data_IF_382292561264
#
_entry.id   IF_382292561264
#
_cell.length_a   1.000
_cell.length_b   1.000
_cell.length_c   1.000
_cell.angle_alpha   90.00
_cell.angle_beta   90.00
_cell.angle_gamma   90.00
#
_symmetry.space_group_name_H-M   'P 1'
#
loop_
_entity.id
_entity.type
_entity.pdbx_description
1 polymer ?
#
# COMPACT_ATOMS: atom_id res chain seq x y z
N UNK A 1 -26.62 30.44 3.60
CA UNK A 1 -27.29 29.15 2.69
C UNK A 1 -26.14 28.52 2.64
N UNK A 2 -26.16 28.11 4.30
CA UNK A 2 -24.72 26.92 4.36
C UNK A 2 -25.33 25.50 4.28
N UNK A 3 -24.17 24.94 3.01
CA UNK A 3 -24.86 23.55 2.44
C UNK A 3 -23.77 22.68 2.58
N UNK A 4 -23.53 22.66 4.14
CA UNK A 4 -22.21 21.55 4.74
C UNK A 4 -22.43 20.26 3.89
N UNK A 5 -22.31 20.19 2.71
CA UNK A 5 -22.25 18.33 2.26
C UNK A 5 -21.33 17.36 3.04
N UNK A 6 -22.65 17.03 4.19
CA UNK A 6 -22.04 15.79 4.74
C UNK A 6 -21.52 14.58 3.72
N UNK A 7 -20.03 14.61 4.03
CA UNK A 7 -18.97 13.70 3.55
C UNK A 7 -19.60 12.09 3.69
N UNK A 8 -20.87 11.57 3.03
CA UNK A 8 -21.02 10.17 3.39
C UNK A 8 -19.62 9.42 3.00
N UNK A 9 -19.14 9.01 3.89
CA UNK A 9 -18.33 8.04 3.78
C UNK A 9 -18.83 6.86 3.62
N UNK A 10 -18.77 6.45 2.11
CA UNK A 10 -19.11 5.57 1.11
C UNK A 10 -17.62 4.13 1.79
N UNK A 11 -18.47 3.63 3.15
CA UNK A 11 -16.98 2.62 3.23
C UNK A 11 -17.31 1.72 1.93
N UNK A 12 -16.19 0.86 1.49
CA UNK A 12 -15.59 -0.67 0.83
C UNK A 12 -16.12 -1.05 -0.49
N UNK A 13 -16.30 0.12 -1.31
CA UNK A 13 -16.40 -0.44 -2.84
C UNK A 13 -14.73 -0.92 -3.20
N UNK A 14 -14.97 -2.48 -3.40
CA UNK A 14 -13.75 -2.78 -3.54
C UNK A 14 -12.96 -2.85 -5.13
N UNK A 15 -12.19 -2.36 -5.07
CA UNK A 15 -11.33 -1.83 -6.47
C UNK A 15 -10.88 -3.61 -6.84
N UNK A 16 -11.03 -3.68 -8.18
CA UNK A 16 -10.61 -4.95 -8.78
C UNK A 16 -8.85 -4.64 -9.13
N UNK A 17 -8.34 -5.80 -9.72
CA UNK A 17 -6.89 -5.92 -9.58
C UNK A 17 -6.57 -4.90 -10.76
N UNK A 18 -7.63 -5.13 -12.14
CA UNK A 18 -7.31 -4.40 -13.35
C UNK A 18 -7.16 -3.10 -13.23
N UNK A 19 -8.64 -2.28 -12.16
CA UNK A 19 -8.37 -0.86 -12.33
C UNK A 19 -7.12 -0.58 -11.25
N UNK A 20 -6.70 -1.31 -10.47
CA UNK A 20 -5.30 -0.60 -9.62
C UNK A 20 -4.28 -0.80 -10.88
N UNK A 21 -3.97 -1.58 -11.53
CA UNK A 21 -2.97 -1.46 -12.73
C UNK A 21 -3.66 -0.50 -13.80
N UNK A 22 -4.95 0.03 -14.00
CA UNK A 22 -4.84 1.36 -15.13
C UNK A 22 -4.46 3.06 -14.13
N UNK A 23 -4.47 2.41 -12.94
CA UNK A 23 -4.83 3.42 -11.88
C UNK A 23 -2.69 4.13 -11.87
N UNK A 24 -2.20 2.70 -11.82
CA UNK A 24 -0.40 2.78 -11.48
C UNK A 24 -0.05 3.01 -12.85
N UNK A 25 -0.54 2.56 -14.03
CA UNK A 25 -0.04 2.88 -15.47
C UNK A 25 -0.02 4.64 -15.57
N UNK A 26 -1.36 5.27 -14.97
CA UNK A 26 -1.69 6.29 -14.85
C UNK A 26 -0.70 7.33 -14.00
N UNK A 27 -0.31 6.24 -13.12
CA UNK A 27 0.60 7.88 -12.25
C UNK A 27 1.86 7.52 -12.51
N UNK A 28 1.98 6.51 -13.38
CA UNK A 28 3.75 6.07 -14.05
C UNK A 28 3.89 7.12 -15.31
N UNK A 29 2.52 7.30 -15.95
CA UNK A 29 2.89 8.11 -17.11
C UNK A 29 2.87 9.38 -16.95
N UNK A 30 1.78 10.40 -15.69
CA UNK A 30 2.55 11.28 -15.05
C UNK A 30 3.87 11.62 -14.26
N UNK A 31 4.20 10.38 -13.70
CA UNK A 31 5.46 10.99 -13.55
C UNK A 31 7.00 10.84 -14.42
N UNK A 32 6.55 10.08 -15.33
CA UNK A 32 7.64 10.54 -16.55
C UNK A 32 7.02 11.45 -17.50
N UNK A 33 5.90 12.28 -17.29
CA UNK A 33 5.56 13.57 -17.85
C UNK A 33 6.13 14.40 -17.49
N UNK A 34 6.50 14.32 -15.86
CA UNK A 34 7.05 14.65 -14.57
C UNK A 34 8.63 15.54 -14.87
N UNK A 35 8.98 13.61 -15.03
CA UNK A 35 10.98 13.63 -15.90
C UNK A 35 11.04 14.62 -16.82
N UNK A 36 10.21 14.55 -17.51
CA UNK A 36 10.58 14.80 -19.15
C UNK A 36 10.27 16.47 -19.58
N UNK A 37 9.77 17.18 -18.56
CA UNK A 37 9.57 18.67 -18.53
C UNK A 37 8.62 19.05 -19.29
N UNK A 38 7.31 17.67 -20.15
CA UNK A 38 5.97 19.02 -20.54
C UNK A 38 5.17 19.24 -20.11
N UNK A 39 5.45 20.27 -20.28
CA UNK A 39 4.48 21.96 -20.24
C UNK A 39 3.27 22.14 -19.39
N UNK A 40 3.18 21.00 -17.99
CA UNK A 40 2.16 21.35 -16.89
C UNK A 40 2.86 21.68 -15.82
N UNK A 41 2.37 22.55 -14.79
CA UNK A 41 3.19 22.73 -13.28
C UNK A 41 2.80 20.92 -12.67
N UNK A 42 3.51 20.04 -12.80
CA UNK A 42 3.36 18.66 -11.91
C UNK A 42 3.64 18.81 -10.54
N UNK A 43 3.68 20.07 -9.84
CA UNK A 43 3.47 20.20 -8.66
C UNK A 43 2.24 19.48 -8.48
N UNK A 44 1.62 19.05 -8.64
CA UNK A 44 0.31 18.51 -8.73
C UNK A 44 -0.26 17.63 -9.01
N UNK A 45 0.59 16.61 -9.47
CA UNK A 45 0.34 15.30 -10.34
C UNK A 45 -1.03 14.37 -9.54
N UNK A 46 -0.55 14.32 -8.19
CA UNK A 46 -1.49 13.93 -7.33
C UNK A 46 -2.88 14.31 -7.26
N UNK A 47 -3.26 15.31 -7.23
CA UNK A 47 -4.51 15.98 -7.76
C UNK A 47 -5.19 15.71 -8.65
N UNK A 48 -4.50 15.58 -9.87
CA UNK A 48 -5.14 15.49 -11.00
C UNK A 48 -5.26 13.68 -11.39
N UNK A 49 -4.34 12.61 -10.70
CA UNK A 49 -4.59 11.58 -10.16
C UNK A 49 -5.95 11.75 -9.91
N UNK A 50 -6.08 11.82 -8.45
CA UNK A 50 -7.76 12.10 -7.92
C UNK A 50 -8.60 12.25 -8.72
N UNK A 51 -8.48 13.60 -9.41
CA UNK A 51 -9.21 13.82 -10.13
C UNK A 51 -9.90 13.13 -11.45
N UNK A 52 -8.73 12.88 -12.06
CA UNK A 52 -9.70 12.10 -12.78
C UNK A 52 -9.57 10.50 -12.46
N UNK A 53 -9.13 10.02 -11.90
CA UNK A 53 -9.54 8.45 -11.30
C UNK A 53 -10.48 8.22 -9.91
N UNK A 54 -10.95 9.36 -9.43
CA UNK A 54 -12.24 9.93 -7.92
C UNK A 54 -11.96 8.60 -7.30
N UNK A 55 -10.22 8.43 -7.14
CA UNK A 55 -10.25 7.45 -5.77
C UNK A 55 -9.77 8.45 -4.55
N UNK A 56 -9.75 7.96 -3.54
CA UNK A 56 -9.33 8.53 -2.26
C UNK A 56 -8.00 8.06 -2.07
N UNK A 57 -7.40 9.13 -1.10
CA UNK A 57 -5.84 9.07 -1.23
C UNK A 57 -5.74 7.64 -0.33
N UNK A 58 -6.33 7.32 0.53
CA UNK A 58 -6.27 5.77 1.41
C UNK A 58 -5.71 4.11 0.10
N UNK A 59 -6.36 4.82 -0.97
CA UNK A 59 -6.34 4.09 -1.96
C UNK A 59 -5.10 4.15 -2.91
N UNK A 60 -5.16 5.17 -2.91
CA UNK A 60 -3.89 5.79 -3.75
C UNK A 60 -2.61 4.91 -3.12
N UNK A 61 -2.07 5.15 -1.25
CA UNK A 61 -1.82 4.71 -0.80
C UNK A 61 -1.30 3.21 -0.83
N UNK A 62 -2.22 1.99 -0.54
CA UNK A 62 -2.29 1.09 -1.10
C UNK A 62 -2.09 1.02 -2.55
N UNK A 63 -2.12 1.07 -3.60
CA UNK A 63 -1.70 0.52 -4.80
C UNK A 63 -0.21 1.12 -5.33
N UNK A 64 0.24 2.51 -4.49
CA UNK A 64 1.43 2.41 -4.71
C UNK A 64 2.28 1.96 -4.01
N UNK A 65 1.97 1.86 -2.41
CA UNK A 65 2.68 0.28 -2.03
C UNK A 65 2.89 -0.54 -2.72
N UNK A 66 1.95 -1.67 -3.43
CA UNK A 66 1.75 -2.41 -4.06
C UNK A 66 2.65 -2.49 -5.21
N UNK A 67 2.44 -1.03 -6.29
CA UNK A 67 3.32 -1.07 -7.39
C UNK A 67 4.74 -1.48 -6.73
N UNK A 68 4.89 -0.53 -6.07
CA UNK A 68 6.58 -0.63 -5.58
C UNK A 68 7.11 -1.78 -5.33
N UNK A 69 6.28 -2.54 -4.45
CA UNK A 69 6.08 -4.03 -4.19
C UNK A 69 6.83 -4.90 -5.43
N UNK A 70 6.03 -4.79 -6.46
CA UNK A 70 5.88 -5.30 -7.98
C UNK A 70 7.58 -4.88 -8.55
N UNK A 71 7.54 -3.53 -8.47
CA UNK A 71 8.76 -3.10 -9.14
C UNK A 71 10.08 -3.75 -8.32
N UNK A 72 10.13 -4.09 -7.43
CA UNK A 72 11.12 -4.68 -6.01
C UNK A 72 11.09 -6.03 -6.65
N UNK A 73 10.52 -6.81 -7.49
CA UNK A 73 10.44 -8.11 -7.11
C UNK A 73 9.44 -9.00 -6.06
N UNK A 74 9.45 -8.45 -5.12
CA UNK A 74 8.88 -8.87 -4.36
C UNK A 74 7.34 -9.34 -3.87
N UNK A 75 6.70 -9.10 -5.30
CA UNK A 75 5.13 -9.49 -5.74
C UNK A 75 5.00 -9.73 -6.82
N UNK A 76 4.57 -10.59 -7.36
CA UNK A 76 4.31 -10.79 -9.46
C UNK A 76 3.66 -9.87 -9.89
N UNK A 77 2.39 -9.33 -8.62
CA UNK A 77 1.35 -8.75 -9.27
C UNK A 77 0.63 -8.53 -8.50
N UNK A 78 -0.60 -7.67 -8.83
CA UNK A 78 -1.77 -6.69 -7.84
C UNK A 78 -2.25 -7.98 -6.91
N UNK A 79 -2.83 -7.89 -5.88
CA UNK A 79 -3.08 -8.87 -4.89
C UNK A 79 -4.86 -8.47 -5.38
N UNK A 80 -5.40 -10.17 -5.76
CA UNK A 80 -6.62 -9.91 -5.63
C UNK A 80 -7.46 -9.07 -4.90
N UNK A 81 -8.41 -8.57 -4.53
CA UNK A 81 -8.75 -7.34 -3.30
C UNK A 81 -9.37 -8.37 -2.29
N UNK A 82 -9.71 -9.60 -2.41
CA UNK A 82 -9.88 -10.67 -0.77
C UNK A 82 -8.50 -11.02 -0.67
N UNK A 83 -7.91 -11.28 -1.11
CA UNK A 83 -6.59 -11.86 -0.52
C UNK A 83 -5.79 -11.04 0.15
N UNK A 84 -6.08 -11.52 1.34
CA UNK A 84 -4.61 -10.38 2.47
C UNK A 84 -3.32 -10.74 2.50
N UNK A 85 -2.69 -9.45 2.08
CA UNK A 85 -1.41 -9.55 1.84
C UNK A 85 -0.76 -9.88 3.05
N UNK A 86 0.31 -11.69 2.89
CA UNK A 86 1.06 -12.39 3.96
C UNK A 86 1.50 -11.64 4.83
N UNK A 87 1.61 -11.54 6.02
CA UNK A 87 2.65 -10.60 6.93
C UNK A 87 3.67 -11.85 6.68
N UNK A 88 4.67 -10.75 6.89
CA UNK A 88 5.93 -11.07 7.05
C UNK A 88 6.09 -11.52 8.85
N UNK A 89 6.08 -12.86 9.37
CA UNK A 89 6.19 -12.47 10.62
C UNK A 89 7.76 -12.78 10.40
N UNK A 90 8.37 -11.99 11.07
CA UNK A 90 9.52 -12.32 12.26
C UNK A 90 9.97 -13.22 12.67
N UNK A 91 10.26 -14.69 12.49
CA UNK A 91 10.59 -15.75 13.23
C UNK A 91 11.79 -14.84 14.47
N UNK A 92 11.56 -14.37 15.60
CA UNK A 92 12.77 -14.33 16.47
C UNK A 92 12.99 -15.84 16.88
N UNK A 93 14.74 -15.67 16.08
CA UNK A 93 15.34 -16.68 16.55
C UNK A 93 15.58 -16.76 18.29
N UNK A 94 15.40 -17.30 19.22
CA UNK A 94 15.67 -17.95 20.06
C UNK A 94 17.18 -17.79 20.68
N UNK A 95 17.76 -16.93 20.71
CA UNK A 95 19.05 -16.20 21.43
C UNK A 95 19.68 -17.90 22.37
N UNK A 96 20.59 -18.04 22.27
CA UNK A 96 20.99 -19.21 23.53
C UNK A 96 21.05 -18.81 24.55
N UNK A 97 21.30 -17.38 25.39
CA UNK A 97 20.92 -17.18 26.74
C UNK A 97 19.90 -17.23 26.58
N UNK A 98 18.89 -16.73 26.03
CA UNK A 98 17.17 -17.02 26.27
C UNK A 98 16.86 -18.49 26.53
N UNK A 99 17.33 -19.33 26.07
CA UNK A 99 17.37 -20.62 26.37
C UNK A 99 17.95 -21.41 27.64
N UNK A 100 19.00 -20.57 27.63
CA UNK A 100 19.77 -20.99 29.35
C UNK A 100 19.08 -20.63 30.26
N UNK A 101 18.37 -19.41 29.55
CA UNK A 101 17.43 -18.65 31.23
C UNK A 101 16.21 -19.31 31.24
N UNK A 102 15.39 -20.06 30.31
CA UNK A 102 14.48 -21.03 30.01
C UNK A 102 14.87 -22.24 30.53
N UNK A 103 16.10 -22.91 30.97
CA UNK A 103 16.23 -24.25 31.41
C UNK A 103 16.37 -23.92 32.40
N UNK A 104 16.81 -22.86 33.31
CA UNK A 104 17.20 -22.00 34.54
C UNK A 104 15.82 -22.20 35.50
N UNK A 105 14.69 -21.49 35.04
CA UNK A 105 13.46 -21.82 35.43
C UNK A 105 12.98 -23.08 35.33
N UNK A 106 12.80 -23.97 34.26
CA UNK A 106 12.56 -24.77 34.43
C UNK A 106 12.68 -25.80 35.27
N UNK A 107 14.12 -25.84 36.02
CA UNK A 107 14.41 -26.44 36.51
C UNK A 107 14.55 -25.82 38.10
N UNK A 108 14.12 -24.87 37.99
CA UNK A 108 13.63 -24.58 39.66
C UNK A 108 12.19 -24.68 40.24
N UNK A 109 11.68 -25.37 39.13
CA UNK A 109 10.48 -26.23 39.19
C UNK A 109 10.25 -27.88 39.63
N UNK A 110 11.26 -28.45 39.48
CA UNK A 110 11.44 -30.03 39.51
C UNK A 110 12.50 -29.99 40.73
#
# INVERSE_FOLDING_TARGET
MDSSSKKVRVRGKIIHTQSREIIANILMFFKQEAENGVTIPLTNYKQRLFAATKILEITYRRISKESNSIERGETSSFLSPRKERLKRCTKKDILPAEKESIRNIIHIFI
#
